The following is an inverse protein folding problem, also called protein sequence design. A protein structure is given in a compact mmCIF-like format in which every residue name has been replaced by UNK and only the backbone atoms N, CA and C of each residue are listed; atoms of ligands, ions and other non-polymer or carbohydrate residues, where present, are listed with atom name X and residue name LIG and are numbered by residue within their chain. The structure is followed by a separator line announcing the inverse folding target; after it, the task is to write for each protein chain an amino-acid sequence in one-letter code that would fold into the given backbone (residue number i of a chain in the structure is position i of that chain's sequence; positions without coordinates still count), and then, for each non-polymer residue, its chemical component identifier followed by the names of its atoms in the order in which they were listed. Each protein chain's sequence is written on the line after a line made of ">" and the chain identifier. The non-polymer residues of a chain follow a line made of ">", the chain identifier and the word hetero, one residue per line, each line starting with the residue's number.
data_IF_258798796356
#
_entry.id   IF_258798796356
#
_cell.length_a   1.000
_cell.length_b   1.000
_cell.length_c   1.000
_cell.angle_alpha   90.00
_cell.angle_beta   90.00
_cell.angle_gamma   90.00
#
_symmetry.space_group_name_H-M   'P 1'
#
loop_
_entity.id
_entity.type
_entity.pdbx_description
1 polymer ?
#
# COMPACT_ATOMS: atom_id res chain seq x y z
N UNK A 1 -3.19 -11.37 -0.32
CA UNK A 1 -2.12 -9.86 -0.90
C UNK A 1 -2.02 -9.48 0.55
N UNK A 2 -1.40 -7.96 0.37
CA UNK A 2 -1.67 -6.79 1.57
C UNK A 2 -2.45 -6.17 0.94
N UNK A 3 -3.40 -5.50 1.29
CA UNK A 3 -4.83 -4.79 -0.01
C UNK A 3 -4.62 -3.02 0.98
N UNK A 4 -4.03 -3.21 2.30
CA UNK A 4 -3.52 -2.00 2.77
C UNK A 4 -2.56 -1.74 3.13
N UNK A 5 -1.78 -0.41 3.43
CA UNK A 5 -0.99 0.14 3.45
C UNK A 5 -0.56 -0.85 5.12
N UNK A 6 0.48 -1.40 5.23
CA UNK A 6 0.58 -2.58 6.37
C UNK A 6 -0.11 -3.35 6.57
N UNK A 7 -1.00 -3.75 6.21
CA UNK A 7 -2.19 -4.62 6.26
C UNK A 7 -2.71 -5.21 5.38
N UNK A 8 -3.16 -6.64 5.99
CA UNK A 8 -4.13 -7.46 5.45
C UNK A 8 -6.08 -6.80 5.05
N UNK A 9 -6.10 -8.02 4.48
CA UNK A 9 -7.77 -7.68 4.19
C UNK A 9 -9.16 -7.76 5.59
N UNK A 10 -8.17 -8.19 6.29
CA UNK A 10 -8.73 -8.37 7.75
C UNK A 10 -8.33 -8.61 8.92
N UNK A 11 -8.48 -8.28 10.27
CA UNK A 11 -8.01 -8.04 11.27
C UNK A 11 -7.10 -9.77 11.22
N UNK A 12 -7.60 -10.77 11.20
CA UNK A 12 -7.89 -12.14 11.55
C UNK A 12 -6.32 -12.27 10.75
N UNK A 13 -6.26 -12.13 9.04
CA UNK A 13 -5.72 -12.56 8.35
C UNK A 13 -4.47 -11.62 8.45
N UNK A 14 -4.12 -10.58 8.94
CA UNK A 14 -3.36 -9.94 9.69
C UNK A 14 -2.21 -10.70 10.55
N UNK A 15 -3.39 -10.72 11.55
CA UNK A 15 -2.36 -11.36 12.48
C UNK A 15 -1.49 -12.74 12.13
N UNK A 16 -2.89 -13.59 11.13
CA UNK A 16 -2.01 -15.46 11.19
C UNK A 16 -0.69 -14.81 9.93
N UNK A 17 -0.59 -13.95 8.97
CA UNK A 17 0.20 -14.08 8.10
C UNK A 17 1.66 -13.14 8.88
N UNK A 18 0.98 -12.25 9.54
CA UNK A 18 2.45 -11.79 10.63
C UNK A 18 2.83 -12.75 11.83
N UNK A 19 2.15 -13.47 12.20
CA UNK A 19 2.89 -14.80 13.04
C UNK A 19 3.94 -15.34 12.05
N UNK A 20 3.52 -16.11 10.66
CA UNK A 20 4.01 -16.74 9.53
C UNK A 20 5.29 -16.42 9.55
N UNK A 21 5.21 -14.74 8.94
CA UNK A 21 6.67 -13.79 8.88
C UNK A 21 7.60 -13.49 10.10
N UNK A 22 6.94 -13.69 11.07
CA UNK A 22 7.96 -13.76 12.22
C UNK A 22 8.30 -14.93 12.51
N UNK A 23 7.69 -16.24 12.41
CA UNK A 23 8.42 -17.38 12.51
C UNK A 23 8.99 -17.79 11.62
N UNK A 24 9.12 -17.59 9.96
CA UNK A 24 9.79 -17.74 9.49
C UNK A 24 11.15 -16.90 9.28
N UNK A 25 10.95 -15.32 9.90
CA UNK A 25 12.45 -14.51 10.41
C UNK A 25 13.10 -15.58 11.53
N UNK A 26 12.27 -15.65 12.67
CA UNK A 26 13.33 -16.67 13.59
C UNK A 26 14.09 -18.04 12.75
N UNK A 27 13.54 -18.88 12.17
CA UNK A 27 13.93 -19.87 11.58
C UNK A 27 15.11 -19.67 10.72
N UNK A 28 14.87 -18.77 9.96
CA UNK A 28 15.68 -18.90 8.98
C UNK A 28 16.97 -16.92 9.15
N UNK A 29 16.44 -16.23 9.90
CA UNK A 29 16.72 -14.66 9.88
C UNK A 29 18.42 -15.02 10.11
N UNK A 30 18.97 -15.97 10.48
CA UNK A 30 20.49 -15.91 10.36
C UNK A 30 21.24 -16.30 9.10
N UNK A 31 20.86 -16.85 8.24
CA UNK A 31 21.06 -17.02 7.02
C UNK A 31 21.76 -16.14 5.78
N UNK A 32 21.00 -14.58 6.61
CA UNK A 32 22.32 -13.82 5.53
C UNK A 32 22.98 -13.21 6.56
N UNK A 33 23.85 -12.92 6.64
CA UNK A 33 25.01 -12.95 7.52
C UNK A 33 25.26 -10.78 7.01
N UNK A 34 24.89 -10.52 6.14
CA UNK A 34 24.93 -9.01 5.85
C UNK A 34 24.24 -8.56 4.61
N UNK A 35 23.27 -7.81 4.72
CA UNK A 35 21.85 -6.92 4.65
C UNK A 35 22.95 -5.69 3.26
N UNK A 36 22.54 -5.98 1.66
CA UNK A 36 23.04 -4.89 1.21
C UNK A 36 22.29 -4.79 -0.04
N UNK A 37 20.92 -4.61 0.35
CA UNK A 37 19.88 -4.76 -0.71
C UNK A 37 20.14 -3.05 -1.51
N UNK A 38 20.14 -2.58 -2.98
CA UNK A 38 20.24 -1.51 -3.71
C UNK A 38 18.68 -1.35 -4.41
N UNK A 39 17.49 -1.24 -4.23
CA UNK A 39 16.92 -0.64 -5.10
C UNK A 39 16.82 0.41 -5.76
N UNK A 40 16.46 0.29 -7.05
CA UNK A 40 16.07 1.38 -7.85
C UNK A 40 14.92 1.58 -7.72
N UNK A 41 14.17 2.58 -8.36
CA UNK A 41 13.00 2.76 -9.09
C UNK A 41 13.28 4.25 -10.10
N UNK A 42 12.28 4.05 -11.01
CA UNK A 42 12.37 4.58 -12.00
C UNK A 42 10.80 4.77 -12.26
N UNK A 43 10.14 6.50 -12.68
CA UNK A 43 8.75 6.49 -13.34
C UNK A 43 8.76 7.90 -13.93
N UNK A 44 7.93 7.80 -14.97
CA UNK A 44 7.90 9.19 -15.73
C UNK A 44 7.58 10.32 -15.47
N UNK A 45 7.66 10.37 -14.28
CA UNK A 45 7.79 11.71 -13.32
C UNK A 45 8.71 11.93 -12.53
N UNK A 46 9.81 10.61 -12.48
CA UNK A 46 11.29 11.25 -11.93
C UNK A 46 12.29 12.03 -13.16
N UNK A 47 12.88 13.11 -12.67
CA UNK A 47 13.94 13.91 -13.35
C UNK A 47 15.61 12.99 -13.09
N UNK A 48 16.23 12.85 -13.81
CA UNK A 48 17.02 12.42 -13.85
C UNK A 48 17.99 12.45 -12.55
N UNK A 49 18.14 13.42 -11.81
CA UNK A 49 18.69 14.28 -10.69
C UNK A 49 18.34 13.54 -9.53
N UNK A 50 16.95 12.96 -9.67
CA UNK A 50 16.70 12.70 -8.30
C UNK A 50 15.95 11.48 -8.02
N UNK A 51 16.63 10.33 -8.47
CA UNK A 51 17.27 9.09 -8.93
C UNK A 51 18.04 7.85 -7.56
N UNK A 52 17.93 8.56 -6.57
CA UNK A 52 19.07 8.32 -5.14
C UNK A 52 18.53 6.85 -5.14
N UNK A 53 19.00 5.53 -4.84
CA UNK A 53 18.64 3.92 -4.86
C UNK A 53 18.14 4.75 -3.46
N UNK A 54 17.50 3.62 -2.92
CA UNK A 54 17.26 3.08 -2.00
C UNK A 54 17.99 1.83 -1.25
N UNK A 55 18.67 2.35 -0.21
CA UNK A 55 19.32 1.31 0.35
C UNK A 55 19.40 0.63 1.43
N UNK A 56 19.41 -0.53 1.91
CA UNK A 56 18.56 -1.14 2.60
C UNK A 56 20.39 -1.70 3.14
N UNK A 57 20.69 -1.87 4.27
CA UNK A 57 21.99 -1.80 5.28
C UNK A 57 21.46 -2.35 6.73
N UNK A 58 22.71 -3.33 7.22
CA UNK A 58 22.40 -3.66 8.30
C UNK A 58 22.53 -2.73 9.47
N UNK A 59 22.47 -1.56 9.02
CA UNK A 59 22.17 -0.28 9.89
C UNK A 59 20.41 0.21 9.67
N UNK A 60 20.01 -0.08 8.67
CA UNK A 60 18.67 0.88 8.79
C UNK A 60 17.55 -0.49 8.22
N UNK A 61 17.92 -1.97 8.52
CA UNK A 61 17.37 -2.64 8.21
C UNK A 61 15.86 -2.35 9.14
N UNK A 62 15.67 -2.22 10.02
CA UNK A 62 14.40 -1.99 11.27
C UNK A 62 13.85 -1.03 10.47
N UNK A 63 14.21 -0.08 10.06
CA UNK A 63 13.68 1.50 9.84
C UNK A 63 12.43 0.75 8.27
N UNK A 64 12.29 1.31 8.01
CA UNK A 64 10.89 1.56 6.80
C UNK A 64 10.94 2.33 6.02
N UNK A 65 11.85 2.43 4.44
CA UNK A 65 12.00 3.05 3.42
C UNK A 65 11.13 3.64 2.86
N UNK A 66 10.52 4.75 2.57
CA UNK A 66 9.87 5.33 2.11
C UNK A 66 9.92 6.16 0.93
N UNK A 67 9.39 6.14 -0.05
CA UNK A 67 9.08 7.31 -1.37
C UNK A 67 8.04 7.12 -1.93
N UNK A 68 8.11 8.84 -1.57
CA UNK A 68 6.56 9.01 -2.42
C UNK A 68 6.55 9.53 -3.58
N UNK A 69 6.38 9.28 -4.68
CA UNK A 69 6.22 9.67 -6.24
C UNK A 69 5.07 10.32 -6.52
N UNK A 70 5.07 11.55 -6.75
CA UNK A 70 4.55 12.58 -7.33
C UNK A 70 3.86 12.19 -8.59
N UNK A 71 2.96 12.35 -9.33
CA UNK A 71 2.14 12.98 -10.66
C UNK A 71 2.58 11.87 -11.70
N UNK A 72 2.59 10.52 -11.48
CA UNK A 72 3.04 9.20 -12.10
C UNK A 72 2.13 9.22 -13.33
N UNK A 73 2.74 9.07 -14.35
CA UNK A 73 1.36 8.71 -15.61
C UNK A 73 2.31 7.58 -16.42
N UNK A 74 1.54 6.20 -15.94
CA UNK A 74 1.59 4.76 -15.84
C UNK A 74 2.11 4.27 -15.54
N UNK A 75 3.79 3.23 -16.02
CA UNK A 75 4.67 2.58 -15.22
C UNK A 75 5.44 2.77 -14.18
N UNK A 76 5.46 2.23 -13.32
CA UNK A 76 6.89 2.18 -12.56
C UNK A 76 7.62 0.99 -12.52
N UNK A 77 9.13 1.29 -12.89
CA UNK A 77 9.83 0.11 -12.40
C UNK A 77 10.65 -0.03 -11.07
N UNK A 78 10.85 -0.94 -10.82
CA UNK A 78 11.53 -1.03 -10.01
C UNK A 78 12.60 -2.28 -10.12
N UNK A 79 13.41 -2.40 -10.17
CA UNK A 79 14.96 -3.21 -10.32
C UNK A 79 15.79 -3.33 -8.27
N UNK A 80 15.69 -4.27 -8.06
CA UNK A 80 16.17 -4.80 -6.64
C UNK A 80 17.78 -5.33 -7.14
N UNK A 81 18.55 -5.05 -6.44
CA UNK A 81 20.35 -5.48 -6.52
C UNK A 81 20.28 -6.28 -5.28
N UNK A 82 20.93 -7.13 -4.70
CA UNK A 82 22.31 -7.23 -4.08
C UNK A 82 21.87 -8.54 -2.48
N UNK A 83 22.12 -8.73 -1.72
CA UNK A 83 22.01 -9.52 -0.96
C UNK A 83 20.93 -9.20 0.47
N UNK A 84 20.05 -10.25 0.63
CA UNK A 84 19.00 -10.31 1.52
C UNK A 84 17.79 -10.16 0.98
N UNK A 85 16.83 -10.00 1.82
CA UNK A 85 15.48 -10.20 1.69
C UNK A 85 14.85 -8.76 2.05
N UNK A 86 13.80 -8.17 0.82
CA UNK A 86 12.87 -7.17 1.28
C UNK A 86 11.76 -7.73 0.30
N UNK A 87 10.61 -6.53 1.64
CA UNK A 87 9.20 -6.53 0.70
C UNK A 87 9.32 -5.12 0.45
N UNK A 88 8.39 -4.56 -0.69
CA UNK A 88 8.35 -3.77 -1.31
C UNK A 88 6.55 -3.58 -1.44
N UNK A 89 5.97 -2.37 -0.94
CA UNK A 89 4.42 -2.65 -1.14
C UNK A 89 4.58 -0.94 -1.88
N UNK A 90 3.74 -1.01 -2.87
CA UNK A 90 3.07 0.27 -3.63
C UNK A 90 1.74 0.59 -3.02
N UNK A 91 1.67 1.59 -2.79
CA UNK A 91 -0.09 2.40 -2.64
C UNK A 91 0.15 3.74 -3.28
N UNK A 92 -1.32 3.12 -4.01
CA UNK A 92 -1.65 4.32 -5.55
C UNK A 92 -3.10 4.64 -5.04
N UNK A 93 -2.92 6.08 -5.14
CA UNK A 93 -4.02 7.18 -4.57
C UNK A 93 -4.76 7.31 -5.52
N UNK A 94 -5.85 7.69 -6.32
CA UNK A 94 -6.19 8.10 -7.34
C UNK A 94 -7.35 8.45 -6.64
N UNK A 95 -7.75 9.95 -7.41
CA UNK A 95 -9.26 10.58 -7.05
C UNK A 95 -10.03 9.99 -7.89
N UNK A 96 -11.46 9.42 -7.58
CA UNK A 96 -12.71 8.76 -8.68
C UNK A 96 -13.21 10.15 -8.27
N UNK A 97 -13.08 11.44 -9.31
CA UNK A 97 -13.95 12.57 -9.19
C UNK A 97 -14.52 11.84 -11.08
N UNK A 98 -15.93 11.10 -10.98
CA UNK A 98 -16.88 10.74 -11.82
C UNK A 98 -17.24 10.11 -12.01
N UNK A 99 -18.55 9.53 -12.01
CA UNK A 99 -19.12 8.31 -11.77
C UNK A 99 -19.32 7.13 -12.74
N UNK A 100 -18.94 7.59 -14.46
CA UNK A 100 -18.59 6.63 -15.22
C UNK A 100 -17.29 6.44 -14.61
N UNK A 101 -16.49 6.48 -14.18
CA UNK A 101 -14.45 6.75 -14.18
C UNK A 101 -14.93 5.43 -12.65
N UNK A 102 -15.75 5.42 -11.98
CA UNK A 102 -15.66 4.54 -10.78
C UNK A 102 -15.46 3.07 -11.22
N UNK A 103 -14.70 2.43 -10.75
CA UNK A 103 -14.29 1.11 -11.02
C UNK A 103 -15.42 -0.02 -10.06
N UNK A 104 -16.90 -0.42 -10.36
CA UNK A 104 -17.64 -1.24 -10.14
C UNK A 104 -16.83 -2.20 -9.63
N UNK A 105 -17.04 -3.03 -8.48
CA UNK A 105 -16.87 -4.60 -8.16
C UNK A 105 -17.79 -5.48 -9.25
N UNK A 106 -17.10 -6.80 -9.49
CA UNK A 106 -17.56 -7.41 -10.65
C UNK A 106 -19.03 -8.58 -10.41
N UNK A 107 -19.12 -8.10 -9.54
CA UNK A 107 -20.52 -8.44 -8.19
C UNK A 107 -20.77 -7.15 -7.33
N UNK A 108 -21.83 -7.32 -7.35
CA UNK A 108 -22.53 -6.33 -6.15
C UNK A 108 -22.55 -6.82 -4.88
N UNK A 109 -21.94 -7.17 -3.67
CA UNK A 109 -22.18 -7.71 -2.85
C UNK A 109 -23.27 -7.61 -1.69
N UNK A 110 -23.35 -6.48 -1.84
CA UNK A 110 -24.69 -5.97 -0.44
C UNK A 110 -24.92 -4.97 -1.24
N UNK A 111 -26.53 -4.28 -1.43
CA UNK A 111 -27.30 -3.54 -1.56
C UNK A 111 -27.45 -2.43 -0.42
N UNK A 112 -27.01 -1.14 -0.17
CA UNK A 112 -27.35 -0.22 0.74
C UNK A 112 -27.85 0.99 0.04
N UNK A 113 -29.49 1.00 0.52
CA UNK A 113 -30.16 1.94 0.16
C UNK A 113 -30.77 2.73 1.68
N UNK A 114 -30.25 4.28 1.43
CA UNK A 114 -29.99 5.03 2.27
C UNK A 114 -30.76 6.18 1.64
N UNK A 115 -32.46 5.66 2.56
CA UNK A 115 -33.53 6.71 2.75
C UNK A 115 -32.99 8.05 3.76
N UNK A 116 -33.18 9.32 3.67
CA UNK A 116 -32.71 10.40 4.55
C UNK A 116 -34.14 10.79 4.80
N UNK A 117 -34.88 11.15 6.23
CA UNK A 117 -36.17 11.58 6.32
C UNK A 117 -35.60 13.14 6.78
N UNK A 118 -35.76 14.21 5.97
CA UNK A 118 -35.98 15.45 6.55
C UNK A 118 -36.77 16.34 6.48
N UNK A 119 -36.79 16.95 8.28
CA UNK A 119 -37.55 17.38 9.26
C UNK A 119 -37.10 18.92 9.30
N UNK A 120 -38.22 19.87 9.93
CA UNK A 120 -37.62 20.92 10.64
C UNK A 120 -37.66 22.11 9.08
N UNK A 121 -37.17 23.49 10.05
CA UNK A 121 -37.60 24.71 9.03
C UNK A 121 -36.10 24.37 8.26
N UNK A 122 -35.63 24.43 6.93
CA UNK A 122 -35.13 24.31 6.33
C UNK A 122 -34.02 23.35 5.96
N UNK A 123 -34.55 22.06 6.48
CA UNK A 123 -34.19 20.48 6.69
C UNK A 123 -32.91 20.54 7.58
N UNK A 124 -33.19 21.46 8.62
CA UNK A 124 -32.53 21.31 10.03
C UNK A 124 -32.82 19.89 10.63
N UNK A 125 -33.29 19.12 10.32
CA UNK A 125 -33.05 17.48 11.22
C UNK A 125 -32.76 16.84 9.95
N UNK A 126 -32.21 16.08 9.99
CA UNK A 126 -31.93 14.48 9.35
C UNK A 126 -31.83 13.51 9.90
N UNK A 127 -32.93 12.68 9.39
CA UNK A 127 -32.80 10.87 10.07
C UNK A 127 -32.53 10.20 9.10
N UNK A 128 -32.45 9.27 9.43
CA UNK A 128 -31.77 7.85 8.85
C UNK A 128 -32.81 6.68 9.09
N UNK A 129 -33.31 6.25 7.63
CA UNK A 129 -33.89 4.93 8.36
C UNK A 129 -33.56 3.40 7.20
#
# INVERSE_FOLDING_TARGET
>A
MRNFIGGWSATYDSCIAQRAIVGYAVLRGFEITAYNIRINLTSSSLIDDDNSPVLIIDDNIIETQVRDIENVWGVVYIDGFGNGYALIQMHVGVNVEFDPRVRRPSYVPFSVDVQPWLSGRNFSTIDYH
#
